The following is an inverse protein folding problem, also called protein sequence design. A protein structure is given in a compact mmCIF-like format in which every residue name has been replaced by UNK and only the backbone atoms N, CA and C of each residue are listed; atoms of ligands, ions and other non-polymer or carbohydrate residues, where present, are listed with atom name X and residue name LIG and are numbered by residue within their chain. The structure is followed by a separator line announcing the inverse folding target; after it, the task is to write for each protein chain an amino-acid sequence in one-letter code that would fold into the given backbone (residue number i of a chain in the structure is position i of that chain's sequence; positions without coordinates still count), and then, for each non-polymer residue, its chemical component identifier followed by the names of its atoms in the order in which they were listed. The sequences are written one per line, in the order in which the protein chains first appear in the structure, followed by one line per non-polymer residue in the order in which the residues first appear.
data_IF_074007529737
#
_entry.id   IF_074007529737
#
_cell.length_a   1.000
_cell.length_b   1.000
_cell.length_c   1.000
_cell.angle_alpha   90.00
_cell.angle_beta   90.00
_cell.angle_gamma   90.00
#
_symmetry.space_group_name_H-M   'P 1'
#
loop_
_entity.id
_entity.type
_entity.pdbx_description
1 polymer ?
#
# COMPACT_ATOMS: atom_id res chain seq x y z
N UNK A 1 -1.70 -17.32 -0.32
CA UNK A 1 -0.30 -17.44 -1.13
C UNK A 1 -0.54 -17.41 -2.78
N UNK A 2 0.09 -17.03 -4.04
CA UNK A 2 -0.16 -17.71 -4.83
C UNK A 2 1.03 -17.89 -5.94
N UNK A 3 0.70 -18.92 -6.78
CA UNK A 3 2.05 -19.03 -7.64
C UNK A 3 1.87 -18.57 -8.93
N UNK A 4 2.54 -17.88 -9.59
CA UNK A 4 2.41 -17.59 -11.20
C UNK A 4 2.87 -19.23 -11.93
N UNK A 5 1.54 -19.97 -12.30
CA UNK A 5 2.09 -20.90 -13.11
C UNK A 5 2.59 -20.30 -14.55
N UNK A 6 2.24 -19.33 -15.14
CA UNK A 6 2.61 -18.67 -16.16
C UNK A 6 3.11 -17.43 -16.29
N UNK A 7 4.11 -17.14 -17.04
CA UNK A 7 4.12 -15.72 -16.50
C UNK A 7 3.87 -15.10 -17.94
N UNK A 8 3.60 -15.38 -19.20
CA UNK A 8 2.46 -14.13 -20.01
C UNK A 8 3.37 -13.32 -20.59
N UNK A 9 2.44 -12.14 -20.82
CA UNK A 9 2.89 -10.86 -20.55
C UNK A 9 4.38 -10.52 -19.97
N UNK A 10 3.87 -10.68 -18.62
CA UNK A 10 4.90 -10.45 -17.41
C UNK A 10 6.57 -10.50 -17.91
N UNK A 11 6.73 -11.72 -19.12
CA UNK A 11 8.06 -12.03 -19.24
C UNK A 11 8.59 -10.42 -20.29
N UNK A 12 7.93 -9.69 -20.85
CA UNK A 12 7.96 -8.47 -21.48
C UNK A 12 7.62 -7.09 -21.08
N UNK A 13 6.84 -7.02 -20.07
CA UNK A 13 5.91 -5.76 -19.46
C UNK A 13 5.81 -5.99 -18.21
N UNK A 14 6.82 -5.53 -16.91
CA UNK A 14 6.33 -5.58 -15.68
C UNK A 14 5.91 -3.49 -15.56
N UNK A 15 4.19 -3.88 -15.34
CA UNK A 15 4.05 -2.17 -15.14
C UNK A 15 4.85 -1.82 -13.79
N UNK A 16 5.91 -0.70 -13.72
CA UNK A 16 6.09 -0.34 -12.32
C UNK A 16 5.35 0.48 -11.19
N UNK A 17 5.04 -0.60 -10.37
CA UNK A 17 3.97 -0.17 -9.53
C UNK A 17 4.76 1.23 -8.64
N UNK A 18 3.98 2.33 -8.51
CA UNK A 18 4.44 3.12 -7.70
C UNK A 18 4.85 3.02 -6.33
N UNK A 19 6.08 3.31 -5.76
CA UNK A 19 6.61 2.91 -4.81
C UNK A 19 5.79 2.49 -3.30
N UNK A 20 4.69 2.64 -3.03
CA UNK A 20 3.96 2.91 -1.75
C UNK A 20 2.96 1.52 -1.68
N UNK A 21 2.81 0.85 -2.21
CA UNK A 21 1.62 -0.17 -2.02
C UNK A 21 1.62 -1.67 -2.50
N UNK A 22 2.64 -2.36 -2.74
CA UNK A 22 2.74 -3.87 -2.07
C UNK A 22 3.75 -3.78 -2.82
N UNK A 23 5.52 -3.75 -2.36
CA UNK A 23 6.10 -5.00 -2.01
C UNK A 23 6.04 -6.71 -1.97
N UNK A 24 5.04 -6.90 -1.42
CA UNK A 24 4.34 -8.54 -0.81
C UNK A 24 4.37 -9.57 -1.91
N UNK A 25 4.44 -8.97 -2.86
CA UNK A 25 4.04 -10.21 -3.89
C UNK A 25 5.03 -11.19 -4.43
N UNK A 26 6.30 -10.99 -3.91
CA UNK A 26 7.52 -11.87 -3.54
C UNK A 26 7.25 -12.96 -2.48
N UNK A 27 6.79 -12.46 -1.51
CA UNK A 27 6.50 -13.42 -0.33
C UNK A 27 5.89 -14.22 0.05
N UNK A 28 4.72 -14.50 -1.08
CA UNK A 28 3.54 -15.31 -0.48
C UNK A 28 3.10 -16.64 -0.59
N UNK A 29 4.46 -17.50 -1.39
CA UNK A 29 5.01 -19.15 -1.62
C UNK A 29 4.42 -19.83 -0.16
N UNK A 30 3.81 -20.34 -0.47
CA UNK A 30 2.94 -21.07 0.71
C UNK A 30 3.63 -22.78 0.96
N UNK A 31 4.15 -23.49 1.50
CA UNK A 31 4.47 -24.57 1.24
C UNK A 31 3.20 -25.59 1.07
N UNK A 32 3.34 -26.74 0.59
CA UNK A 32 2.49 -27.77 0.43
C UNK A 32 1.56 -28.62 2.18
N UNK A 33 0.72 -28.84 2.13
CA UNK A 33 -0.09 -28.67 4.05
C UNK A 33 -0.93 -29.79 3.23
N UNK A 34 -1.13 -30.67 4.66
CA UNK A 34 -2.72 -31.48 4.31
C UNK A 34 -3.40 -31.48 5.58
N UNK A 35 -4.69 -31.86 5.37
CA UNK A 35 -5.75 -31.49 6.07
C UNK A 35 -5.61 -32.39 7.32
N UNK A 36 -6.02 -31.42 8.84
CA UNK A 36 -5.24 -32.47 10.09
C UNK A 36 -3.87 -32.27 10.13
N UNK A 37 -2.89 -31.72 9.34
CA UNK A 37 -1.24 -31.56 9.58
C UNK A 37 -1.14 -30.44 11.24
N UNK A 38 -0.28 -31.11 12.26
CA UNK A 38 -0.07 -30.52 13.09
C UNK A 38 0.93 -29.02 13.00
N UNK A 39 0.63 -28.11 12.91
CA UNK A 39 1.28 -27.18 13.25
C UNK A 39 1.85 -26.50 14.41
N UNK A 40 3.25 -26.36 14.85
CA UNK A 40 3.73 -25.85 15.99
C UNK A 40 3.91 -23.81 15.66
N UNK A 41 3.44 -23.60 16.62
CA UNK A 41 3.61 -21.96 16.57
C UNK A 41 5.25 -21.91 17.30
N UNK A 42 5.77 -21.06 16.19
CA UNK A 42 6.92 -20.59 16.37
C UNK A 42 7.10 -18.96 17.00
N UNK A 43 6.42 -18.14 16.71
CA UNK A 43 5.47 -16.82 16.80
C UNK A 43 4.70 -16.20 16.96
N UNK A 44 3.92 -15.72 17.87
CA UNK A 44 2.44 -14.95 17.63
C UNK A 44 2.82 -13.81 17.83
N UNK A 45 2.41 -12.49 16.56
CA UNK A 45 2.86 -11.13 17.00
C UNK A 45 1.45 -10.66 16.73
N UNK A 46 0.81 -9.63 17.57
CA UNK A 46 -0.29 -8.93 17.84
C UNK A 46 0.57 -7.32 17.51
N UNK A 47 -0.33 -6.96 16.35
CA UNK A 47 0.31 -5.75 15.68
C UNK A 47 -1.11 -5.01 15.77
N UNK A 48 -1.00 -3.78 16.98
CA UNK A 48 -2.30 -2.30 17.07
C UNK A 48 -1.87 -1.83 15.94
N UNK A 49 -3.43 -1.60 14.97
CA UNK A 49 -3.42 -1.19 13.48
C UNK A 49 -4.30 -0.06 13.45
N UNK A 50 -4.38 0.75 12.99
CA UNK A 50 -5.07 2.17 12.83
C UNK A 50 -5.62 2.52 11.55
N UNK A 51 -6.82 2.69 11.27
CA UNK A 51 -7.12 3.06 9.97
C UNK A 51 -6.29 4.16 9.28
N UNK A 52 -6.31 4.08 7.93
CA UNK A 52 -5.54 5.01 7.60
C UNK A 52 -6.55 6.16 7.15
N UNK A 53 -6.55 7.51 6.71
CA UNK A 53 -7.57 8.07 5.83
C UNK A 53 -7.64 7.53 4.54
N UNK A 54 -7.97 8.37 3.69
CA UNK A 54 -7.47 8.27 1.93
C UNK A 54 -6.93 8.54 1.89
N UNK A 55 -5.81 8.42 0.61
CA UNK A 55 -4.86 8.82 0.30
C UNK A 55 -4.77 10.32 -0.30
N UNK A 56 -4.20 11.33 -0.63
CA UNK A 56 -4.13 12.56 -1.05
C UNK A 56 -4.54 12.42 -2.83
N UNK A 57 -5.04 12.90 -3.19
CA UNK A 57 -4.82 13.01 -5.19
C UNK A 57 -3.43 13.35 -5.52
N UNK A 58 -2.51 12.37 -6.05
CA UNK A 58 -1.48 12.64 -6.70
C UNK A 58 -2.04 12.87 -8.21
N UNK A 59 -1.15 13.86 -9.12
CA UNK A 59 -1.58 14.32 -10.43
C UNK A 59 -1.80 12.94 -11.04
N UNK A 60 -1.58 11.99 -10.83
CA UNK A 60 -1.53 10.32 -12.11
C UNK A 60 -3.09 10.16 -11.57
N UNK A 61 -3.13 10.06 -10.06
CA UNK A 61 -4.78 9.35 -9.28
C UNK A 61 -5.63 10.35 -9.92
N UNK A 62 -5.36 11.34 -9.81
CA UNK A 62 -6.28 12.98 -10.17
C UNK A 62 -6.82 12.65 -11.72
N UNK A 63 -5.71 12.56 -12.73
CA UNK A 63 -6.17 12.25 -13.99
C UNK A 63 -7.18 10.99 -14.11
N UNK A 64 -6.08 9.93 -13.37
CA UNK A 64 -7.29 8.42 -13.50
C UNK A 64 -8.49 8.62 -13.17
N UNK A 65 -9.12 9.61 -11.52
CA UNK A 65 -10.24 9.81 -11.33
C UNK A 65 -11.12 10.54 -12.04
N UNK A 66 -10.52 11.85 -12.89
CA UNK A 66 -11.29 12.43 -13.88
C UNK A 66 -11.63 11.83 -15.31
N UNK A 67 -11.25 10.87 -15.34
CA UNK A 67 -11.22 10.17 -16.82
C UNK A 67 -12.55 9.11 -16.25
N UNK A 68 -12.06 8.19 -15.29
CA UNK A 68 -13.26 7.75 -14.59
C UNK A 68 -14.44 8.53 -14.71
N UNK A 69 -14.61 9.70 -14.39
CA UNK A 69 -15.66 10.48 -14.28
C UNK A 69 -16.55 11.14 -15.27
N UNK A 70 -15.44 11.13 -16.52
CA UNK A 70 -15.78 11.48 -17.51
C UNK A 70 -15.37 12.98 -17.41
N UNK A 71 -14.82 13.34 -16.81
CA UNK A 71 -14.47 15.11 -16.66
C UNK A 71 -12.95 15.17 -17.54
N UNK A 72 -13.26 16.06 -18.55
CA UNK A 72 -12.32 16.68 -19.45
C UNK A 72 -11.75 15.19 -20.59
N UNK A 73 -10.88 15.39 -21.25
CA UNK A 73 -10.03 14.64 -22.50
C UNK A 73 -8.72 14.47 -22.13
N UNK A 74 -8.44 13.33 -22.59
CA UNK A 74 -6.53 13.36 -22.92
C UNK A 74 -5.62 14.76 -22.91
N UNK A 75 -6.33 15.50 -23.88
CA UNK A 75 -5.61 17.26 -24.25
C UNK A 75 -6.04 18.20 -23.03
N UNK A 76 -6.92 17.81 -22.14
CA UNK A 76 -7.36 18.52 -21.30
C UNK A 76 -6.80 18.41 -20.03
N UNK A 77 -6.34 17.52 -19.57
CA UNK A 77 -5.94 17.06 -17.93
C UNK A 77 -5.10 17.73 -17.84
N UNK A 78 -3.89 17.81 -18.20
CA UNK A 78 -3.01 18.81 -17.85
C UNK A 78 -3.20 20.19 -17.84
N UNK A 79 -3.67 20.99 -18.63
CA UNK A 79 -3.88 22.41 -18.66
C UNK A 79 -5.05 22.63 -17.76
N UNK A 80 -5.99 21.44 -17.40
CA UNK A 80 -6.96 22.08 -15.87
C UNK A 80 -6.37 21.74 -14.57
N UNK A 81 -5.17 20.85 -14.41
CA UNK A 81 -4.39 20.75 -13.39
C UNK A 81 -3.28 21.49 -12.94
N UNK A 82 -2.89 22.54 -13.76
CA UNK A 82 -1.69 23.53 -14.56
C UNK A 82 -2.43 24.66 -13.78
N UNK A 83 -4.08 25.14 -14.36
CA UNK A 83 -4.58 25.97 -14.27
C UNK A 83 -4.90 26.36 -12.48
N UNK A 84 -5.51 25.13 -12.40
CA UNK A 84 -6.04 24.99 -10.54
C UNK A 84 -5.12 25.42 -9.79
N UNK A 85 -3.54 25.00 -9.96
CA UNK A 85 -2.78 24.75 -9.31
C UNK A 85 -2.21 26.90 -9.09
N UNK A 86 -2.03 27.10 -10.87
CA UNK A 86 -1.76 28.60 -10.77
C UNK A 86 -2.59 29.50 -10.41
N UNK A 87 -4.16 29.35 -10.33
CA UNK A 87 -5.17 30.14 -9.45
C UNK A 87 -5.35 30.01 -8.44
N UNK A 88 -4.34 29.11 -7.50
CA UNK A 88 -4.26 29.01 -6.17
C UNK A 88 -5.05 28.25 -5.41
N UNK A 89 -6.10 27.25 -6.06
CA UNK A 89 -6.89 26.52 -5.52
C UNK A 89 -6.74 25.18 -4.78
N UNK A 90 -5.49 25.27 -5.44
CA UNK A 90 -4.90 23.43 -4.94
C UNK A 90 -3.41 23.83 -4.87
N UNK A 91 -2.75 23.28 -3.89
CA UNK A 91 -1.12 23.47 -3.63
C UNK A 91 -0.42 21.83 -3.98
N UNK A 92 0.49 21.93 -4.80
CA UNK A 92 1.20 20.28 -4.84
C UNK A 92 2.59 20.84 -3.57
N UNK A 93 1.99 20.26 -2.02
CA UNK A 93 2.85 19.84 -1.13
C UNK A 93 2.71 18.63 -0.65
N UNK A 94 4.12 17.91 -0.68
CA UNK A 94 4.63 17.19 0.25
C UNK A 94 4.28 17.41 1.44
N UNK A 95 3.58 16.53 2.76
CA UNK A 95 3.05 16.59 3.99
C UNK A 95 3.52 15.46 4.60
N UNK A 96 4.70 15.75 5.20
CA UNK A 96 5.11 14.48 5.94
C UNK A 96 3.66 14.08 6.94
N UNK A 97 3.79 12.68 7.53
CA UNK A 97 2.43 12.60 8.59
C UNK A 97 3.40 13.25 9.75
N UNK A 98 2.31 13.18 10.49
CA UNK A 98 2.61 13.30 12.33
C UNK A 98 2.93 11.59 12.63
N UNK A 99 3.65 11.82 13.61
CA UNK A 99 4.23 10.56 14.28
C UNK A 99 2.82 10.24 14.81
N UNK A 100 2.94 8.55 14.89
CA UNK A 100 1.61 7.97 15.91
C UNK A 100 2.60 6.92 16.50
N UNK A 101 2.57 6.33 18.33
CA UNK A 101 2.67 5.28 18.50
C UNK A 101 1.96 4.09 17.53
N UNK A 102 2.45 2.71 18.12
CA UNK A 102 1.20 1.56 18.18
C UNK A 102 2.24 0.84 18.47
N UNK A 103 1.21 -0.31 18.98
CA UNK A 103 1.90 -1.60 20.04
C UNK A 103 2.13 -2.95 19.28
N UNK A 104 2.89 -3.35 19.39
CA UNK A 104 3.48 -4.67 18.90
C UNK A 104 3.68 -5.41 20.43
N UNK A 105 2.86 -6.89 20.32
CA UNK A 105 3.25 -7.78 21.09
C UNK A 105 3.70 -8.95 19.95
N UNK A 106 5.02 -9.41 20.97
CA UNK A 106 5.49 -10.88 20.65
C UNK A 106 5.78 -11.82 21.66
N UNK A 107 4.48 -13.14 21.52
CA UNK A 107 4.60 -13.88 22.36
C UNK A 107 6.01 -15.49 21.55
N UNK A 108 6.34 -15.80 22.12
CA UNK A 108 7.94 -16.42 22.09
C UNK A 108 8.16 -17.13 23.28
N UNK A 109 8.40 -18.58 22.76
CA UNK A 109 8.71 -19.55 24.17
C UNK A 109 7.92 -19.32 25.43
N UNK A 110 6.29 -18.83 25.27
CA UNK A 110 5.62 -18.19 26.77
C UNK A 110 5.83 -17.33 27.13
N UNK A 111 6.90 -16.26 26.70
CA UNK A 111 6.94 -14.94 26.91
C UNK A 111 6.73 -14.50 26.36
N UNK A 112 6.11 -13.17 26.92
CA UNK A 112 5.43 -11.67 25.83
C UNK A 112 6.21 -11.28 26.18
N UNK A 113 6.83 -10.14 24.93
CA UNK A 113 7.26 -8.56 25.24
C UNK A 113 6.47 -7.97 24.10
N UNK A 114 6.51 -6.46 25.16
CA UNK A 114 5.55 -5.46 24.20
C UNK A 114 6.80 -4.54 23.96
N UNK A 115 6.34 -3.76 22.80
CA UNK A 115 7.37 -3.11 21.97
C UNK A 115 6.23 -2.03 21.63
N UNK A 116 6.90 -0.55 21.50
CA UNK A 116 6.29 0.28 21.12
C UNK A 116 7.05 1.06 19.68
N UNK A 117 6.79 1.00 18.70
CA UNK A 117 7.01 1.57 17.60
C UNK A 117 6.13 2.93 16.99
N UNK A 118 6.58 3.77 16.00
CA UNK A 118 6.25 5.11 15.64
C UNK A 118 5.99 4.84 13.93
N UNK A 119 4.36 4.90 13.85
CA UNK A 119 3.97 5.16 12.25
C UNK A 119 3.78 6.80 11.92
N UNK A 120 4.14 6.73 10.79
CA UNK A 120 3.69 8.42 10.27
C UNK A 120 2.08 8.43 9.90
N UNK A 121 0.89 8.84 10.17
CA UNK A 121 0.54 9.06 9.88
C UNK A 121 0.05 10.48 8.79
#
# INVERSE_FOLDING_TARGET
GQVITFEGFLKVYLEGKDEEGDEQEQDGRLPAMKEGQILNRTRIIATQRFSKHAPRYTEASLVKRLEELGIGRPSTYAPTISTVQKRGYVEKADRDGTPRDFRVLTLEGGSVKDQTDTENT
#
